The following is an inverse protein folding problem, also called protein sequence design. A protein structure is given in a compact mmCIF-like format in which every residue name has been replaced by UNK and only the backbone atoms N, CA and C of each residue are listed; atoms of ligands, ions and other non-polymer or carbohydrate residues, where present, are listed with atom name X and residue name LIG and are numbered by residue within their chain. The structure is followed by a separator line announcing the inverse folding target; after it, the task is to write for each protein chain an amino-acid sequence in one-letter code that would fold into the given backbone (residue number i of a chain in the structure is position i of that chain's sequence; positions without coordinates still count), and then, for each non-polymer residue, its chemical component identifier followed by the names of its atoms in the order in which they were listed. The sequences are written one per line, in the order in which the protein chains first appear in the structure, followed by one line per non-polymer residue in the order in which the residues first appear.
data_IF_644516198154
#
_entry.id   IF_644516198154
#
_cell.length_a   1.000
_cell.length_b   1.000
_cell.length_c   1.000
_cell.angle_alpha   90.00
_cell.angle_beta   90.00
_cell.angle_gamma   90.00
#
_symmetry.space_group_name_H-M   'P 1'
#
loop_
_entity.id
_entity.type
_entity.pdbx_description
1 polymer ?
#
# COMPACT_ATOMS: atom_id res chain seq x y z
N UNK A 1 -6.01 25.01 3.21
CA UNK A 1 -6.84 24.27 4.42
C UNK A 1 -8.02 23.34 3.36
N UNK A 2 -8.36 21.94 3.63
CA UNK A 2 -9.12 20.84 2.95
C UNK A 2 -10.21 21.80 4.62
N UNK A 3 -11.36 21.70 4.50
CA UNK A 3 -12.40 22.06 5.29
C UNK A 3 -12.77 20.26 4.80
N UNK A 4 -12.60 19.55 6.46
CA UNK A 4 -12.90 18.45 6.84
C UNK A 4 -14.21 18.67 7.76
N UNK A 5 -15.50 18.34 7.18
CA UNK A 5 -16.92 18.26 7.53
C UNK A 5 -16.96 16.55 8.67
N UNK A 6 -17.44 17.12 9.77
CA UNK A 6 -17.69 16.24 10.41
C UNK A 6 -18.25 14.83 10.39
N UNK A 7 -19.16 14.77 9.53
CA UNK A 7 -19.26 13.91 8.62
C UNK A 7 -18.41 12.73 7.91
N UNK A 8 -17.43 13.34 7.91
CA UNK A 8 -16.20 12.70 7.35
C UNK A 8 -15.59 12.38 7.94
N UNK A 9 -15.45 12.85 9.05
CA UNK A 9 -14.35 11.77 10.37
C UNK A 9 -15.39 10.81 10.92
N UNK A 10 -16.70 11.06 10.84
CA UNK A 10 -17.56 9.95 11.49
C UNK A 10 -17.47 8.92 10.59
N UNK A 11 -17.80 9.02 9.34
CA UNK A 11 -17.38 7.87 8.30
C UNK A 11 -16.07 7.11 8.25
N UNK A 12 -15.31 8.45 8.43
CA UNK A 12 -14.17 7.41 8.65
C UNK A 12 -14.00 6.29 9.78
N UNK A 13 -14.22 6.72 10.45
CA UNK A 13 -13.91 5.99 12.41
C UNK A 13 -15.11 5.20 12.22
N UNK A 14 -16.18 4.66 12.03
CA UNK A 14 -17.14 3.59 11.73
C UNK A 14 -16.73 2.74 10.60
N UNK A 15 -15.51 3.32 9.13
CA UNK A 15 -15.32 2.27 8.39
C UNK A 15 -13.45 1.77 9.31
N UNK A 16 -13.19 2.01 9.56
CA UNK A 16 -11.89 2.06 10.90
C UNK A 16 -11.97 0.82 11.95
N UNK A 17 -13.13 1.31 12.61
CA UNK A 17 -13.92 0.07 13.42
C UNK A 17 -14.37 -1.17 13.35
N UNK A 18 -14.78 -1.36 11.88
CA UNK A 18 -15.26 -2.68 10.95
C UNK A 18 -14.10 -2.99 10.05
N UNK A 19 -13.13 -2.09 9.96
CA UNK A 19 -11.39 -2.64 9.26
C UNK A 19 -11.41 -3.34 10.45
N UNK A 20 -10.79 -2.91 11.78
CA UNK A 20 -10.01 -3.29 12.83
C UNK A 20 -10.57 -5.05 12.82
N UNK A 21 -12.11 -5.28 13.27
CA UNK A 21 -12.32 -6.55 13.48
C UNK A 21 -12.36 -7.67 12.40
N UNK A 22 -12.15 -7.06 10.97
CA UNK A 22 -11.41 -8.20 9.91
C UNK A 22 -10.21 -8.28 9.74
N UNK A 23 -8.65 -7.13 10.57
CA UNK A 23 -7.58 -7.70 10.18
C UNK A 23 -6.73 -7.85 11.57
N UNK A 24 -7.51 -7.39 12.94
CA UNK A 24 -7.10 -7.82 13.84
C UNK A 24 -6.18 -8.49 13.97
N UNK A 25 -5.61 -8.99 15.07
CA UNK A 25 -4.78 -10.36 15.71
C UNK A 25 -5.95 -11.42 15.86
N UNK A 26 -7.09 -10.94 15.91
CA UNK A 26 -8.21 -12.27 16.65
C UNK A 26 -8.65 -12.93 15.19
N UNK A 27 -8.35 -12.19 14.13
CA UNK A 27 -8.88 -13.03 12.62
C UNK A 27 -7.12 -13.11 12.29
N UNK A 28 -6.68 -14.82 12.09
CA UNK A 28 -5.54 -14.93 11.65
C UNK A 28 -6.03 -16.19 10.27
N UNK A 29 -7.04 -15.83 10.10
CA UNK A 29 -7.40 -16.44 8.20
C UNK A 29 -7.41 -15.83 6.96
N UNK A 30 -6.97 -16.36 6.19
CA UNK A 30 -7.20 -15.79 4.53
C UNK A 30 -8.16 -14.70 4.53
N UNK A 31 -9.18 -14.78 5.09
CA UNK A 31 -10.25 -13.25 4.94
C UNK A 31 -9.20 -12.53 5.47
N UNK A 32 -8.29 -12.19 6.39
CA UNK A 32 -7.60 -10.98 6.65
C UNK A 32 -6.89 -10.69 5.32
N UNK A 33 -7.35 -9.62 5.38
CA UNK A 33 -6.89 -8.63 3.79
C UNK A 33 -5.35 -8.24 4.16
N UNK A 34 -4.90 -7.60 5.40
CA UNK A 34 -3.67 -7.35 5.47
C UNK A 34 -2.62 -8.28 5.70
N UNK A 35 -2.66 -9.52 6.24
CA UNK A 35 -2.22 -10.86 6.46
C UNK A 35 -1.81 -11.75 5.45
N UNK A 36 -2.62 -11.66 4.28
CA UNK A 36 -2.90 -12.36 3.11
C UNK A 36 -2.00 -11.62 2.27
N UNK A 37 -1.77 -10.41 2.23
CA UNK A 37 -1.15 -9.04 1.38
C UNK A 37 0.08 -9.12 2.18
N UNK A 38 0.63 -9.47 2.89
CA UNK A 38 1.84 -9.57 3.73
C UNK A 38 2.11 -10.76 3.50
N UNK A 39 1.53 -12.07 3.39
CA UNK A 39 2.42 -13.38 2.86
C UNK A 39 2.56 -13.26 1.55
N UNK A 40 2.31 -12.21 0.44
CA UNK A 40 2.48 -12.48 -0.83
C UNK A 40 3.16 -11.12 -1.14
N UNK A 41 3.45 -10.26 -0.50
CA UNK A 41 4.69 -9.43 -0.34
C UNK A 41 5.96 -10.30 -0.46
N UNK A 42 6.85 -10.46 -2.21
CA UNK A 42 7.76 -10.66 -1.97
C UNK A 42 9.21 -9.83 -2.85
N UNK A 43 10.28 -9.75 -2.40
CA UNK A 43 10.74 -9.17 -3.12
C UNK A 43 11.31 -8.05 -2.43
N UNK A 44 11.14 -6.37 -3.52
CA UNK A 44 11.40 -5.33 -3.42
C UNK A 44 9.93 -5.24 -3.47
N UNK A 45 8.88 -4.42 -2.89
CA UNK A 45 7.50 -3.60 -3.04
C UNK A 45 7.38 -2.07 -3.60
N UNK A 46 7.05 -2.55 -5.34
CA UNK A 46 7.05 -1.15 -5.60
C UNK A 46 5.44 -0.53 -5.29
N UNK A 47 5.22 0.21 -4.79
CA UNK A 47 3.41 0.97 -5.09
C UNK A 47 3.62 1.60 -5.64
N UNK A 48 2.59 1.55 -6.20
CA UNK A 48 1.67 2.64 -7.25
C UNK A 48 0.65 2.97 -6.82
N UNK A 49 0.66 4.68 -7.32
CA UNK A 49 -0.71 5.29 -6.52
C UNK A 49 -1.21 6.17 -6.99
N UNK A 50 -2.65 5.98 -7.78
CA UNK A 50 -3.07 7.19 -8.00
C UNK A 50 -3.25 8.31 -7.57
N UNK A 51 -3.40 10.02 -8.77
CA UNK A 51 -3.62 11.35 -7.62
C UNK A 51 -4.58 11.02 -6.69
N UNK A 52 -4.72 11.65 -5.15
CA UNK A 52 -4.97 11.13 -4.05
C UNK A 52 -5.29 10.44 -2.95
N UNK A 53 -3.98 9.23 -3.54
CA UNK A 53 -3.79 8.48 -2.68
C UNK A 53 -2.21 7.78 -2.52
N UNK A 54 -1.37 9.13 -3.09
CA UNK A 54 -0.06 9.18 -2.48
C UNK A 54 0.43 8.92 -0.83
N UNK A 55 -0.61 9.84 0.35
CA UNK A 55 -0.57 9.50 0.96
C UNK A 55 -0.19 8.56 1.77
N UNK A 56 -1.13 7.44 1.30
CA UNK A 56 -1.57 5.97 1.47
C UNK A 56 0.03 5.13 1.32
N UNK A 57 0.16 5.54 -0.44
CA UNK A 57 1.10 4.90 -0.55
C UNK A 57 2.75 5.01 -0.42
N UNK A 58 3.19 6.61 0.23
CA UNK A 58 3.90 6.67 1.04
C UNK A 58 4.34 6.36 2.65
N UNK A 59 3.18 6.48 3.17
CA UNK A 59 3.36 5.69 4.57
C UNK A 59 3.38 4.28 4.25
N UNK A 60 3.09 3.58 3.60
CA UNK A 60 2.70 1.73 3.60
C UNK A 60 4.44 1.58 3.61
N UNK A 61 5.34 2.22 2.29
CA UNK A 61 6.25 2.39 1.92
C UNK A 61 7.55 2.80 3.20
N UNK A 62 7.15 3.81 4.33
CA UNK A 62 7.69 4.13 5.23
C UNK A 62 7.53 2.76 5.98
N UNK A 63 6.18 2.45 6.72
CA UNK A 63 5.84 1.22 7.41
C UNK A 63 6.27 -0.17 6.71
N UNK A 64 6.63 -0.04 5.67
CA UNK A 64 7.57 -1.46 5.37
C UNK A 64 9.33 -1.70 5.84
N UNK A 65 9.53 -0.14 5.79
CA UNK A 65 10.79 -0.11 6.10
C UNK A 65 11.37 0.30 7.48
N UNK A 66 10.27 0.44 7.95
CA UNK A 66 10.54 0.83 9.94
C UNK A 66 9.97 -0.20 10.45
N UNK A 67 8.96 -0.76 10.32
CA UNK A 67 8.97 -2.14 10.55
C UNK A 67 9.42 -3.88 10.26
N UNK A 68 9.20 -3.75 9.02
CA UNK A 68 10.09 -5.12 8.55
C UNK A 68 11.17 -5.16 7.61
N UNK A 69 11.99 -3.66 7.95
CA UNK A 69 13.42 -3.24 7.86
C UNK A 69 13.77 -3.92 6.49
N UNK A 70 12.54 -3.57 5.40
CA UNK A 70 12.55 -4.08 4.00
C UNK A 70 12.99 -2.80 3.28
N UNK A 71 13.30 -2.95 1.91
CA UNK A 71 13.16 -1.80 1.19
C UNK A 71 12.09 -1.98 0.43
N UNK A 72 11.42 -0.71 0.19
CA UNK A 72 10.29 -0.62 -0.29
C UNK A 72 10.41 0.93 -1.54
N UNK A 73 9.53 0.82 -2.64
CA UNK A 73 9.59 2.00 -3.58
C UNK A 73 8.35 2.54 -3.40
N UNK A 74 8.01 3.96 -3.82
CA UNK A 74 6.64 3.99 -4.30
C UNK A 74 6.34 5.53 -5.32
N UNK A 75 5.02 5.03 -6.58
CA UNK A 75 5.44 5.71 -7.32
C UNK A 75 4.40 6.07 -8.19
N UNK A 76 4.14 7.21 -8.73
CA UNK A 76 3.04 8.26 -9.15
C UNK A 76 2.52 7.32 -10.42
N UNK A 77 1.34 6.24 -10.66
CA UNK A 77 1.58 5.54 -11.87
C UNK A 77 0.88 6.36 -13.33
N UNK A 78 0.64 7.79 -13.31
CA UNK A 78 0.72 8.59 -14.42
C UNK A 78 2.51 8.76 -14.73
N UNK A 79 2.93 9.49 -13.81
CA UNK A 79 4.96 9.34 -14.07
C UNK A 79 5.42 8.07 -14.70
N UNK A 80 5.18 6.47 -13.96
CA UNK A 80 5.14 5.41 -14.24
C UNK A 80 5.08 4.74 -15.28
N UNK A 81 4.06 5.09 -16.32
CA UNK A 81 3.69 4.63 -17.66
C UNK A 81 4.78 5.84 -18.05
N UNK A 82 5.30 6.64 -18.31
CA UNK A 82 6.18 7.34 -19.25
C UNK A 82 7.92 6.70 -18.57
N UNK A 83 7.82 6.15 -17.74
CA UNK A 83 9.81 5.92 -17.11
C UNK A 83 9.64 4.72 -16.60
N UNK A 84 9.08 4.86 -15.47
CA UNK A 84 8.98 3.28 -14.97
C UNK A 84 8.62 1.95 -15.26
N UNK A 85 7.88 2.00 -16.25
CA UNK A 85 7.44 1.23 -16.72
C UNK A 85 8.88 0.24 -17.75
N UNK A 86 9.39 1.10 -18.12
CA UNK A 86 11.04 1.02 -19.36
C UNK A 86 11.54 -0.34 -18.09
N UNK A 87 11.51 -0.05 -17.04
CA UNK A 87 12.49 -1.08 -16.25
C UNK A 87 12.07 -2.10 -16.20
N UNK A 88 11.11 -3.00 -16.40
CA UNK A 88 10.49 -4.03 -16.52
C UNK A 88 10.80 -4.61 -18.13
N UNK A 89 11.04 -4.38 -18.63
CA UNK A 89 12.02 -5.03 -19.79
C UNK A 89 12.96 -6.12 -19.63
N UNK A 90 13.54 -5.74 -18.11
CA UNK A 90 14.52 -6.54 -17.36
C UNK A 90 14.13 -7.51 -16.32
N UNK A 91 14.45 -8.35 -16.01
CA UNK A 91 13.88 -9.62 -15.05
C UNK A 91 14.46 -8.55 -13.65
N UNK A 92 13.27 -8.47 -13.05
CA UNK A 92 13.48 -7.76 -11.62
C UNK A 92 13.27 -8.64 -10.19
N UNK A 93 13.28 -8.76 -9.36
CA UNK A 93 13.12 -8.64 -7.94
C UNK A 93 12.10 -7.83 -7.34
N UNK A 94 11.48 -6.84 -7.99
CA UNK A 94 10.33 -5.95 -7.77
C UNK A 94 9.18 -6.83 -7.47
N UNK A 95 8.34 -6.24 -6.75
CA UNK A 95 7.16 -6.67 -6.57
C UNK A 95 6.13 -5.43 -6.68
N UNK A 96 5.44 -5.22 -7.73
CA UNK A 96 4.30 -4.23 -8.20
C UNK A 96 3.13 -4.52 -7.25
N UNK A 97 2.89 -3.18 -6.13
CA UNK A 97 1.23 -3.07 -5.50
C UNK A 97 0.67 -1.65 -5.96
N UNK A 98 -0.02 -2.03 -7.06
CA UNK A 98 -1.20 -1.57 -7.09
C UNK A 98 -2.41 -0.71 -6.03
N UNK A 99 -2.45 0.44 -6.01
CA UNK A 99 -3.16 1.00 -5.12
C UNK A 99 -4.33 1.62 -6.16
N UNK A 100 -5.48 1.38 -6.15
CA UNK A 100 -6.65 1.68 -6.75
C UNK A 100 -8.30 2.53 -5.96
N UNK A 101 -8.08 3.36 -6.59
CA UNK A 101 -9.73 4.40 -6.01
C UNK A 101 -11.09 4.10 -7.11
N UNK A 102 -11.76 3.48 -6.32
CA UNK A 102 -12.95 3.55 -6.67
C UNK A 102 -13.67 4.69 -8.01
N UNK A 103 -13.26 5.91 -7.51
CA UNK A 103 -13.10 7.42 -7.85
C UNK A 103 -12.30 7.76 -8.67
N UNK A 104 -11.71 6.96 -8.88
CA UNK A 104 -10.12 7.55 -9.88
C UNK A 104 -10.77 8.33 -11.00
N UNK A 105 -9.78 8.91 -11.55
CA UNK A 105 -9.97 9.66 -12.82
C UNK A 105 -10.48 8.51 -14.14
N UNK A 106 -10.85 8.70 -15.02
CA UNK A 106 -11.22 7.87 -16.36
C UNK A 106 -9.58 7.44 -16.57
N UNK A 107 -8.75 8.88 -16.88
CA UNK A 107 -7.74 8.41 -17.46
C UNK A 107 -6.75 7.49 -16.69
N UNK A 108 -6.84 7.38 -15.36
CA UNK A 108 -5.86 6.69 -14.51
C UNK A 108 -6.21 5.68 -14.74
N UNK A 109 -7.91 5.09 -14.75
CA UNK A 109 -8.52 3.44 -15.05
C UNK A 109 -8.30 3.13 -16.00
N UNK A 110 -7.76 3.80 -17.23
CA UNK A 110 -7.38 3.33 -18.59
C UNK A 110 -5.93 2.87 -18.73
N UNK A 111 -4.86 3.73 -17.61
CA UNK A 111 -4.03 3.25 -17.13
C UNK A 111 -3.78 2.30 -17.22
N UNK A 112 -4.43 1.64 -15.52
CA UNK A 112 -4.88 0.77 -14.63
C UNK A 112 -4.76 -0.27 -15.57
N UNK A 113 -5.43 -0.20 -16.52
CA UNK A 113 -5.68 -1.15 -17.18
C UNK A 113 -4.67 -1.18 -18.45
N UNK A 114 -3.59 -0.31 -19.00
CA UNK A 114 -3.09 -0.83 -20.02
C UNK A 114 -1.68 -1.48 -18.98
N UNK A 115 -1.54 -0.90 -17.92
CA UNK A 115 -0.23 -1.59 -17.02
C UNK A 115 -0.27 -3.08 -16.78
N UNK A 116 -1.49 -3.30 -16.34
CA UNK A 116 -2.03 -4.63 -16.10
C UNK A 116 -2.12 -5.71 -17.37
N UNK A 117 -2.37 -5.18 -18.34
CA UNK A 117 -2.44 -5.90 -19.76
C UNK A 117 -0.56 -6.27 -19.99
N UNK A 118 0.01 -4.95 -19.50
CA UNK A 118 1.16 -5.36 -19.64
C UNK A 118 2.30 -6.49 -18.94
N UNK A 119 1.46 -5.88 -17.75
CA UNK A 119 2.28 -7.03 -16.51
C UNK A 119 1.47 -8.68 -16.60
N UNK A 120 0.69 -8.71 -17.39
CA UNK A 120 0.13 -10.26 -17.81
C UNK A 120 0.73 -10.34 -18.92
N UNK A 121 0.25 -9.70 -19.81
CA UNK A 121 1.78 -10.34 -21.42
C UNK A 121 3.05 -11.04 -20.74
N UNK A 122 3.86 -9.88 -19.90
CA UNK A 122 5.16 -10.27 -19.09
C UNK A 122 4.96 -10.93 -18.07
N UNK A 123 4.28 -11.69 -17.99
CA UNK A 123 4.09 -12.85 -16.69
C UNK A 123 4.73 -12.12 -15.33
N UNK A 124 4.25 -11.04 -15.17
CA UNK A 124 5.02 -10.27 -13.97
C UNK A 124 3.62 -10.43 -13.11
N UNK A 125 4.27 -10.67 -12.22
CA UNK A 125 2.74 -10.87 -10.46
C UNK A 125 2.81 -9.64 -9.68
N UNK A 126 1.75 -9.27 -9.75
CA UNK A 126 1.28 -7.93 -8.81
C UNK A 126 -0.06 -8.02 -8.14
N UNK A 127 0.24 -7.21 -7.17
CA UNK A 127 -1.27 -7.06 -6.64
C UNK A 127 -2.14 -6.10 -6.32
N UNK A 128 -3.24 -5.98 -6.59
CA UNK A 128 -4.04 -5.04 -6.64
C UNK A 128 -4.84 -4.62 -5.02
N UNK A 129 -4.77 -3.24 -4.85
CA UNK A 129 -5.62 -2.89 -3.24
C UNK A 129 -6.32 -2.14 -3.71
N UNK A 130 -7.76 -1.94 -3.46
CA UNK A 130 -8.77 -0.76 -3.92
C UNK A 130 -8.92 -0.11 -2.78
N UNK A 131 -9.36 1.09 -2.66
CA UNK A 131 -9.63 1.93 -1.36
C UNK A 131 -11.06 1.73 -1.29
N UNK A 132 -11.81 1.45 -0.01
CA UNK A 132 -13.01 1.81 -0.13
C UNK A 132 -14.01 2.83 -0.54
N UNK A 133 -15.67 2.60 -0.86
CA UNK A 133 -16.17 3.98 -1.17
C UNK A 133 -15.85 4.68 -0.46
N UNK A 134 -16.88 6.36 -0.46
CA UNK A 134 -16.53 7.07 0.34
C UNK A 134 -15.69 8.69 -0.04
N UNK A 135 -15.68 9.44 1.27
CA UNK A 135 -14.76 11.14 1.32
C UNK A 135 -13.17 10.06 1.38
N UNK A 136 -12.90 11.50 0.31
CA UNK A 136 -11.09 11.40 0.47
C UNK A 136 -10.50 10.89 2.02
N UNK A 137 -10.88 11.17 3.08
CA UNK A 137 -10.25 10.76 4.17
C UNK A 137 -10.74 9.74 4.96
N UNK A 138 -11.68 8.71 4.69
CA UNK A 138 -12.36 7.96 4.75
C UNK A 138 -11.12 6.65 3.88
N UNK A 139 -11.51 7.06 2.40
CA UNK A 139 -10.18 6.32 1.69
C UNK A 139 -8.97 6.06 2.47
N UNK A 140 -8.29 7.60 2.44
CA UNK A 140 -7.03 7.12 2.93
C UNK A 140 -6.86 6.54 4.55
N UNK A 141 -7.89 7.17 5.57
CA UNK A 141 -7.34 6.53 6.75
C UNK A 141 -7.54 5.15 6.73
N UNK A 142 -8.79 4.39 5.63
CA UNK A 142 -8.74 2.91 5.90
C UNK A 142 -7.41 2.27 4.77
N UNK A 143 -6.92 2.76 4.11
CA UNK A 143 -6.11 2.40 3.41
C UNK A 143 -4.18 2.47 4.16
N UNK A 144 -4.36 3.07 4.86
CA UNK A 144 -3.46 3.48 5.72
C UNK A 144 -3.12 2.60 6.73
N UNK A 145 -4.29 2.53 7.44
CA UNK A 145 -5.05 1.64 8.65
C UNK A 145 -4.60 0.09 8.26
N UNK A 146 -4.91 -0.68 7.15
CA UNK A 146 -4.92 -1.65 6.51
C UNK A 146 -3.49 -1.88 5.81
N UNK A 147 -3.10 -1.21 5.57
CA UNK A 147 -0.90 -1.38 4.65
C UNK A 147 -0.06 -1.24 6.38
N UNK A 148 -0.33 0.08 6.85
CA UNK A 148 0.42 -0.29 8.60
C UNK A 148 0.16 -1.87 9.35
N UNK A 149 -0.83 -2.41 9.34
CA UNK A 149 -1.25 -4.02 9.82
C UNK A 149 -0.60 -5.11 8.39
N UNK A 150 -0.44 -4.30 7.48
CA UNK A 150 0.57 -5.18 6.74
C UNK A 150 1.50 -5.52 6.87
N UNK A 151 2.17 -4.00 7.11
CA UNK A 151 3.80 -4.07 7.64
C UNK A 151 4.16 -4.89 8.93
N UNK A 152 3.59 -4.95 9.67
CA UNK A 152 3.26 -5.43 11.23
C UNK A 152 3.29 -6.78 10.57
N UNK A 153 2.26 -7.63 10.11
CA UNK A 153 2.35 -8.63 9.86
C UNK A 153 3.80 -9.31 8.95
N UNK A 154 3.74 -8.70 8.25
CA UNK A 154 5.31 -8.77 7.34
C UNK A 154 6.33 -8.88 7.88
N UNK A 155 6.53 -8.31 9.29
CA UNK A 155 7.50 -8.15 9.83
C UNK A 155 7.29 -9.55 10.99
N UNK A 156 6.31 -10.13 11.57
CA UNK A 156 5.99 -10.98 11.93
C UNK A 156 6.38 -12.23 10.86
N UNK A 157 6.02 -12.34 10.03
CA UNK A 157 5.99 -13.66 8.94
C UNK A 157 7.94 -13.76 8.88
N UNK A 158 8.35 -12.65 8.57
CA UNK A 158 10.00 -12.33 7.92
C UNK A 158 10.69 -12.51 9.36
N UNK A 159 10.33 -12.85 10.75
CA UNK A 159 10.82 -12.60 11.86
C UNK A 159 11.56 -12.17 12.46
N UNK A 160 11.27 -10.88 11.82
CA UNK A 160 11.57 -9.46 12.07
C UNK A 160 10.63 -9.09 13.37
N UNK A 161 11.96 -8.22 14.91
CA UNK A 161 10.79 -7.24 15.23
C UNK A 161 11.21 -6.02 15.11
N UNK A 162 9.59 -5.21 14.94
CA UNK A 162 9.73 -3.82 14.19
C UNK A 162 9.92 -3.16 15.04
N UNK A 163 10.03 -3.30 16.62
CA UNK A 163 10.02 -2.49 17.74
C UNK A 163 11.82 -1.78 17.49
N UNK A 164 12.74 -2.38 17.40
CA UNK A 164 13.79 -1.83 17.47
C UNK A 164 14.23 -0.70 15.98
N UNK A 165 14.50 0.64 16.20
CA UNK A 165 14.95 1.48 15.10
C UNK A 165 16.29 1.88 15.28
N UNK A 166 17.33 1.06 15.11
CA UNK A 166 19.14 1.67 15.88
C UNK A 166 19.67 2.57 14.58
N UNK A 167 19.26 1.86 13.56
CA UNK A 167 19.50 3.26 12.89
C UNK A 167 19.42 4.48 12.45
N UNK A 168 18.02 4.79 13.23
CA UNK A 168 17.69 6.09 13.00
C UNK A 168 18.19 6.60 14.92
N UNK A 169 18.36 5.66 15.32
CA UNK A 169 19.31 5.78 16.98
C UNK A 169 20.50 6.49 16.87
N UNK A 170 21.06 5.76 15.71
CA UNK A 170 22.64 6.04 15.27
C UNK A 170 22.71 7.27 14.83
N UNK A 171 21.54 7.57 13.98
CA UNK A 171 21.84 8.95 13.05
C UNK A 171 21.31 9.71 14.16
N UNK A 172 20.50 9.92 14.71
CA UNK A 172 19.92 11.11 15.74
C UNK A 172 20.98 11.59 16.94
N UNK A 173 22.29 10.71 16.78
CA UNK A 173 23.19 10.41 18.20
C UNK A 173 24.25 11.46 17.83
N UNK A 174 24.46 11.67 16.22
CA UNK A 174 25.31 12.18 15.45
C UNK A 174 24.81 13.67 15.61
#
# INVERSE_FOLDING_TARGET
IIPIKEEDIIESLENLKQLQNKISSNNLTDSNKALSLAKEISGIPLIYYPWGLQAAGIRFKNSLQENAKMHAMVEDVVEASHNGIVAWENESQVFPILLQGDKDNIKTKERWKILKIYFDNSKIEYKEIFSIKGNILAKLIHLIYLLDYTSIYKAVISKIDPTPVKSIDFIKSR
#
